data_IF_169526818621
#
_entry.id   IF_169526818621
#
_cell.length_a   1.000
_cell.length_b   1.000
_cell.length_c   1.000
_cell.angle_alpha   90.00
_cell.angle_beta   90.00
_cell.angle_gamma   90.00
#
_symmetry.space_group_name_H-M   'P 1'
#
loop_
_entity.id
_entity.type
_entity.pdbx_description
1 polymer ?
#
# COMPACT_ATOMS: atom_id res chain seq x y z
N UNK A 1 -17.32 1.09 3.80
CA UNK A 1 -16.46 -0.05 3.85
C UNK A 1 -15.76 -0.41 4.43
N UNK A 2 -15.51 -1.32 5.20
CA UNK A 2 -14.57 -1.78 5.94
C UNK A 2 -13.03 -2.13 5.65
N UNK A 3 -12.11 -1.81 6.28
CA UNK A 3 -10.64 -1.98 6.03
C UNK A 3 -10.19 -3.04 5.45
N UNK A 4 -10.40 -4.12 5.67
CA UNK A 4 -10.65 -5.64 5.16
C UNK A 4 -11.34 -5.35 3.82
N UNK A 5 -12.22 -5.25 4.00
CA UNK A 5 -12.87 -5.16 2.33
C UNK A 5 -12.05 -4.44 1.08
N UNK A 6 -11.45 -3.15 1.97
CA UNK A 6 -10.87 -2.27 0.83
C UNK A 6 -9.84 -3.19 0.46
N UNK A 7 -8.78 -3.71 1.48
CA UNK A 7 -7.64 -4.82 1.06
C UNK A 7 -8.46 -5.89 0.18
N UNK A 8 -9.37 -6.59 0.20
CA UNK A 8 -9.52 -7.47 -0.74
C UNK A 8 -10.16 -7.47 -2.02
N UNK A 9 -10.64 -5.81 -2.29
CA UNK A 9 -10.81 -5.56 -3.53
C UNK A 9 -9.65 -4.79 -4.19
N UNK A 10 -8.55 -4.73 -3.71
CA UNK A 10 -7.42 -3.87 -4.03
C UNK A 10 -6.69 -5.40 -4.34
N UNK A 11 -6.78 -6.40 -3.83
CA UNK A 11 -5.82 -7.64 -3.98
C UNK A 11 -6.59 -8.39 -5.55
N UNK A 12 -8.09 -7.99 -5.17
CA UNK A 12 -8.87 -8.80 -6.30
C UNK A 12 -8.49 -7.80 -7.93
N UNK A 13 -8.68 -6.78 -7.63
CA UNK A 13 -8.10 -5.75 -8.78
C UNK A 13 -6.32 -6.17 -9.35
N UNK A 14 -5.46 -6.67 -8.47
CA UNK A 14 -4.44 -6.46 -8.70
C UNK A 14 -4.42 -8.07 -9.46
N UNK A 15 -5.52 -9.29 -8.83
CA UNK A 15 -5.28 -10.65 -9.56
C UNK A 15 -5.83 -10.67 -10.49
N UNK A 16 -6.60 -9.63 -10.72
CA UNK A 16 -7.08 -9.33 -12.73
C UNK A 16 -6.01 -8.90 -13.05
N UNK A 17 -5.39 -7.92 -13.32
CA UNK A 17 -4.08 -7.57 -13.65
C UNK A 17 -3.42 -8.30 -13.86
N UNK A 18 -3.04 -9.62 -13.04
CA UNK A 18 -1.68 -10.41 -13.00
C UNK A 18 -1.83 -11.65 -13.93
N UNK A 19 -3.60 -12.01 -13.87
CA UNK A 19 -4.13 -12.78 -14.50
C UNK A 19 -4.00 -12.63 -16.20
N UNK A 20 -4.37 -11.20 -16.54
CA UNK A 20 -4.31 -10.56 -17.79
C UNK A 20 -3.02 -10.84 -17.95
N UNK A 21 -2.26 -10.31 -17.77
CA UNK A 21 -0.79 -9.46 -18.53
C UNK A 21 -0.31 -10.35 -17.78
N UNK A 22 0.32 -11.23 -16.86
CA UNK A 22 0.93 -12.31 -16.31
C UNK A 22 2.53 -10.95 -15.38
N UNK A 23 3.49 -11.81 -15.31
CA UNK A 23 4.85 -11.21 -14.73
C UNK A 23 5.36 -10.61 -15.82
N UNK A 24 6.63 -9.65 -15.58
CA UNK A 24 7.48 -9.73 -16.79
C UNK A 24 7.29 -8.07 -17.51
N UNK A 25 6.44 -7.63 -16.76
CA UNK A 25 6.18 -5.95 -17.71
C UNK A 25 6.90 -5.21 -16.61
N UNK A 26 6.65 -3.99 -16.97
CA UNK A 26 7.63 -2.58 -16.55
C UNK A 26 6.63 -2.55 -15.60
N UNK A 27 6.88 -1.61 -14.22
CA UNK A 27 6.55 -1.18 -13.06
C UNK A 27 5.14 -0.19 -13.41
N UNK A 28 5.64 0.56 -14.46
CA UNK A 28 4.46 1.77 -14.90
C UNK A 28 3.49 0.81 -15.33
N UNK A 29 3.51 0.06 -16.25
CA UNK A 29 2.24 -0.99 -17.14
C UNK A 29 1.34 -1.29 -15.78
N UNK A 30 1.98 -1.95 -14.76
CA UNK A 30 0.88 -2.80 -13.44
C UNK A 30 0.41 -1.25 -12.66
N UNK A 31 1.08 -0.10 -12.85
CA UNK A 31 0.37 0.67 -12.06
C UNK A 31 -0.87 1.45 -13.25
N UNK A 32 -0.72 1.59 -14.48
CA UNK A 32 -1.73 1.39 -15.11
C UNK A 32 -3.02 0.76 -15.38
N UNK A 33 -3.02 -0.41 -15.16
CA UNK A 33 -3.83 -1.47 -14.98
C UNK A 33 -4.43 -1.75 -13.87
N UNK A 34 -3.87 -1.14 -12.50
CA UNK A 34 -4.24 -1.27 -11.39
C UNK A 34 -5.28 0.03 -11.53
N UNK A 35 -5.18 0.94 -11.75
CA UNK A 35 -5.52 2.59 -11.65
C UNK A 35 -7.10 1.94 -12.16
N UNK A 36 -6.98 1.31 -13.60
CA UNK A 36 -8.27 0.83 -14.34
C UNK A 36 -9.09 -0.19 -13.60
N UNK A 37 -8.64 -0.92 -12.63
CA UNK A 37 -9.47 -2.07 -12.38
C UNK A 37 -9.73 -1.64 -11.06
N UNK A 38 -8.96 -0.40 -10.21
CA UNK A 38 -9.67 0.24 -9.07
C UNK A 38 -10.98 1.20 -9.90
N UNK A 39 -10.71 2.01 -10.42
CA UNK A 39 -11.76 2.47 -11.34
C UNK A 39 -12.90 1.48 -11.81
N UNK A 40 -13.09 0.44 -12.36
CA UNK A 40 -14.30 -0.09 -12.60
C UNK A 40 -14.97 -0.68 -11.41
N UNK A 41 -14.29 -0.84 -10.36
CA UNK A 41 -14.76 -1.38 -8.76
C UNK A 41 -15.44 -0.14 -8.13
N UNK A 42 -15.56 0.84 -8.81
CA UNK A 42 -15.76 2.49 -7.85
C UNK A 42 -15.03 2.66 -6.62
N UNK A 43 -13.94 2.43 -6.24
CA UNK A 43 -13.19 2.77 -5.71
C UNK A 43 -12.49 4.00 -5.76
N UNK A 44 -12.96 4.59 -4.72
CA UNK A 44 -12.42 5.66 -4.43
C UNK A 44 -10.92 5.57 -3.99
N UNK A 45 -9.93 6.29 -5.03
CA UNK A 45 -8.64 6.58 -4.75
C UNK A 45 -7.10 7.80 -5.21
N UNK A 46 -6.64 7.98 -4.58
CA UNK A 46 -5.73 8.76 -5.25
C UNK A 46 -4.05 8.26 -5.67
N UNK A 47 -3.45 8.86 -6.85
CA UNK A 47 -2.47 8.36 -7.23
C UNK A 47 -1.49 8.86 -7.08
N UNK A 48 0.23 8.38 -7.16
CA UNK A 48 0.98 9.73 -6.58
C UNK A 48 1.06 10.33 -5.14
N UNK A 49 0.69 10.44 -4.64
CA UNK A 49 0.55 11.35 -3.69
C UNK A 49 1.74 11.40 -2.96
N UNK A 50 2.28 12.66 -2.50
CA UNK A 50 3.26 12.99 -2.36
C UNK A 50 3.23 13.01 0.11
N UNK A 51 3.99 12.55 0.27
CA UNK A 51 3.93 12.42 1.63
C UNK A 51 5.00 13.24 2.06
N UNK A 52 4.47 14.48 2.77
CA UNK A 52 5.62 15.51 3.32
C UNK A 52 6.59 14.67 4.60
N UNK A 53 7.72 15.12 4.48
CA UNK A 53 8.33 14.98 5.42
C UNK A 53 9.15 15.58 6.31
N UNK A 54 9.00 15.81 7.41
CA UNK A 54 8.89 17.05 8.58
C UNK A 54 10.49 16.19 10.15
N UNK A 55 11.52 16.71 10.09
CA UNK A 55 12.14 16.32 10.65
C UNK A 55 13.13 17.49 11.78
N UNK A 56 12.53 17.28 13.26
CA UNK A 56 13.12 18.49 13.90
C UNK A 56 12.53 19.74 13.19
N UNK A 57 11.34 19.86 12.77
CA UNK A 57 10.85 20.92 12.01
C UNK A 57 11.07 21.25 10.81
N UNK A 58 11.97 20.79 10.58
CA UNK A 58 12.73 21.27 8.83
C UNK A 58 11.90 20.18 7.92
N UNK A 59 11.45 20.60 7.05
CA UNK A 59 10.72 20.39 6.12
C UNK A 59 11.37 19.51 4.96
N UNK A 60 11.40 18.45 4.85
CA UNK A 60 12.34 18.01 3.83
C UNK A 60 11.41 17.94 2.62
N UNK A 61 12.09 18.57 1.04
CA UNK A 61 11.13 18.33 -0.34
C UNK A 61 11.67 18.16 -1.53
N UNK A 62 11.80 17.22 -2.32
CA UNK A 62 10.34 16.82 -1.74
C UNK A 62 10.09 16.06 -1.20
N UNK A 63 9.11 15.23 -0.77
CA UNK A 63 9.02 13.93 -0.07
C UNK A 63 9.03 12.94 -0.43
N UNK A 64 8.58 11.86 0.39
CA UNK A 64 8.31 10.87 -0.65
C UNK A 64 6.85 10.37 -1.63
N UNK A 65 6.84 10.26 -2.72
CA UNK A 65 5.29 9.34 -3.33
C UNK A 65 5.01 8.55 -3.21
N UNK A 66 3.97 7.99 -3.46
CA UNK A 66 3.43 6.41 -2.72
C UNK A 66 2.28 6.59 -4.16
N UNK A 67 2.37 5.10 -4.53
CA UNK A 67 1.73 5.04 -5.64
C UNK A 67 0.16 5.11 -5.45
N UNK A 68 -0.19 4.56 -4.60
CA UNK A 68 -1.71 4.90 -4.50
C UNK A 68 -2.70 5.05 -3.30
N UNK A 69 -3.29 5.78 -2.49
CA UNK A 69 -4.19 6.11 -1.27
C UNK A 69 -5.05 5.40 -1.79
N UNK A 70 -5.84 4.20 -1.13
CA UNK A 70 -7.28 3.95 -2.05
C UNK A 70 -8.26 3.68 -0.01
N UNK A 71 -9.77 4.30 -0.57
CA UNK A 71 -10.46 4.33 0.43
C UNK A 71 -10.06 5.50 1.51
N UNK A 72 -9.06 6.23 1.46
CA UNK A 72 -8.73 6.95 2.59
C UNK A 72 -7.68 6.42 3.53
N UNK A 73 -7.48 4.80 3.35
CA UNK A 73 -7.25 4.09 4.42
C UNK A 73 -6.47 3.08 4.03
N UNK A 74 -6.13 2.68 2.79
CA UNK A 74 -4.93 1.55 2.60
C UNK A 74 -3.69 2.34 1.42
N UNK A 75 -2.76 2.69 2.00
CA UNK A 75 -1.37 3.00 1.07
C UNK A 75 -1.33 1.45 0.34
N UNK A 76 -0.69 1.68 -1.02
CA UNK A 76 -0.76 0.56 -1.75
C UNK A 76 0.70 0.83 -2.94
N UNK A 77 1.85 0.30 -2.75
CA UNK A 77 2.56 0.57 -3.38
C UNK A 77 3.31 -0.84 -4.35
N UNK A 78 3.34 -0.43 -5.60
CA UNK A 78 3.49 -1.36 -6.92
C UNK A 78 5.05 -1.71 -6.98
N UNK A 79 5.51 -2.94 -7.17
CA UNK A 79 6.66 -3.12 -7.29
C UNK A 79 6.81 -4.43 -8.94
N UNK A 80 7.92 -4.55 -9.27
CA UNK A 80 8.29 -5.44 -10.83
C UNK A 80 9.86 -5.66 -10.60
N UNK A 81 10.26 -6.34 -9.34
CA UNK A 81 11.25 -6.47 -9.28
C UNK A 81 11.56 -7.96 -8.84
N UNK A 82 12.74 -8.77 -9.40
CA UNK A 82 13.43 -9.70 -9.18
C UNK A 82 12.64 -10.59 -7.54
N UNK A 83 13.18 -9.53 -6.51
CA UNK A 83 12.86 -9.70 -5.54
C UNK A 83 12.81 -8.84 -4.31
N UNK A 84 11.43 -8.77 -3.57
CA UNK A 84 11.57 -7.77 -2.64
C UNK A 84 12.55 -8.03 -1.61
N UNK A 85 13.12 -7.13 -1.17
CA UNK A 85 14.53 -6.58 -0.29
C UNK A 85 13.53 -6.18 0.62
N UNK A 86 14.23 -6.35 2.15
CA UNK A 86 13.19 -5.90 3.54
C UNK A 86 13.57 -4.63 3.47
N UNK A 87 14.38 -3.76 2.92
CA UNK A 87 14.34 -2.38 2.76
C UNK A 87 13.20 -1.87 1.97
N UNK A 88 12.59 -2.58 1.14
CA UNK A 88 11.15 -2.01 0.44
C UNK A 88 9.93 -2.13 1.36
N UNK A 89 9.96 -3.17 2.71
CA UNK A 89 8.93 -3.33 3.56
C UNK A 89 9.62 -2.65 4.49
N UNK A 90 10.58 -1.75 4.68
CA UNK A 90 10.59 -1.01 6.29
C UNK A 90 10.33 0.08 5.53
N UNK A 91 10.71 0.75 4.15
CA UNK A 91 10.00 1.85 3.56
C UNK A 91 8.37 1.42 3.24
N UNK A 92 8.06 0.37 3.10
CA UNK A 92 5.82 0.59 3.42
C UNK A 92 5.94 1.42 4.51
N UNK A 93 6.68 -0.11 5.44
CA UNK A 93 5.95 0.56 7.09
C UNK A 93 6.56 2.39 7.28
N UNK A 94 7.59 2.86 6.65
CA UNK A 94 7.83 4.87 7.21
C UNK A 94 6.79 5.22 6.48
N UNK A 95 6.19 4.86 5.30
CA UNK A 95 5.11 5.47 4.59
C UNK A 95 3.44 5.85 5.33
N UNK A 96 3.77 4.26 6.06
CA UNK A 96 2.38 4.35 6.89
C UNK A 96 2.46 5.17 8.02
N UNK A 97 3.83 5.37 8.55
CA UNK A 97 3.87 6.19 9.29
C UNK A 97 4.10 7.57 9.72
N UNK A 98 4.42 8.22 8.29
CA UNK A 98 4.28 9.21 7.68
C UNK A 98 2.62 9.77 7.61
N UNK A 99 2.06 9.09 6.42
CA UNK A 99 0.44 9.05 6.39
C UNK A 99 -0.47 9.52 7.51
N UNK A 100 0.25 8.70 8.43
CA UNK A 100 -1.01 7.65 9.53
C UNK A 100 -1.97 7.13 8.90
N UNK A 101 -1.68 6.10 7.61
CA UNK A 101 -2.55 5.45 7.57
C UNK A 101 -2.50 4.04 8.14
N UNK A 102 -3.44 3.08 8.58
CA UNK A 102 -3.64 1.89 9.10
C UNK A 102 -2.94 0.56 8.36
N UNK A 103 -3.46 0.44 7.28
CA UNK A 103 -2.61 -0.48 6.86
C UNK A 103 -1.99 -0.03 5.12
N UNK A 104 -1.17 -1.27 4.95
CA UNK A 104 0.13 -0.82 3.43
C UNK A 104 0.30 -2.21 2.73
N UNK A 105 0.00 -2.00 1.26
CA UNK A 105 0.26 -3.02 0.81
C UNK A 105 1.37 -3.03 -0.56
N UNK A 106 2.37 -3.98 -0.07
CA UNK A 106 3.17 -3.88 -1.50
C UNK A 106 2.73 -4.90 -2.17
N UNK A 107 2.62 -4.64 -3.42
CA UNK A 107 2.21 -5.81 -4.29
C UNK A 107 3.13 -5.97 -5.80
N UNK A 108 4.43 -6.87 -5.70
CA UNK A 108 5.23 -7.36 -6.45
C UNK A 108 4.71 -8.32 -7.63
N UNK A 109 4.41 -7.31 -8.77
CA UNK A 109 3.64 -8.37 -9.65
C UNK A 109 4.50 -8.84 -10.56
N UNK A 110 6.04 -9.02 -10.21
CA UNK A 110 6.73 -10.18 -11.30
C UNK A 110 7.12 -11.06 -10.25
N UNK A 111 6.31 -11.77 -10.49
CA UNK A 111 6.11 -13.27 -9.75
C UNK A 111 5.48 -14.33 -10.00
N UNK A 112 5.76 -15.69 -10.21
CA UNK A 112 4.39 -16.39 -10.74
C UNK A 112 3.09 -16.75 -10.45
N UNK A 113 2.82 -16.89 -9.20
CA UNK A 113 1.69 -16.08 -8.61
C UNK A 113 1.32 -14.93 -7.78
N UNK A 114 1.02 -14.53 -7.81
CA UNK A 114 0.64 -12.88 -7.28
C UNK A 114 0.59 -13.25 -5.74
N UNK A 115 -0.07 -14.21 -5.37
CA UNK A 115 0.01 -14.50 -3.67
C UNK A 115 1.39 -14.00 -3.64
N UNK A 116 2.10 -14.09 -3.77
CA UNK A 116 3.92 -14.80 -3.50
C UNK A 116 4.22 -13.50 -3.73
N UNK A 117 3.57 -12.00 -4.06
CA UNK A 117 4.17 -11.05 -3.93
C UNK A 117 3.53 -10.02 -3.56
N UNK A 118 2.39 -10.50 -2.92
CA UNK A 118 1.83 -9.26 -1.91
C UNK A 118 2.47 -9.50 -0.72
N UNK A 119 2.67 -8.51 0.08
CA UNK A 119 3.24 -8.45 1.84
C UNK A 119 2.20 -7.20 2.27
N UNK A 120 1.59 -7.46 3.40
CA UNK A 120 0.78 -6.33 4.26
C UNK A 120 1.65 -5.99 5.36
N UNK A 121 1.41 -4.58 5.73
CA UNK A 121 2.08 -4.43 7.17
C UNK A 121 0.72 -3.28 7.39
N UNK A 122 1.10 -3.51 8.77
CA UNK A 122 -0.03 -3.11 9.28
C UNK A 122 0.80 -1.39 10.48
N UNK A 123 0.43 -0.21 10.46
CA UNK A 123 0.90 0.74 11.70
C UNK A 123 -0.38 1.40 12.43
N UNK A 124 0.08 0.52 13.50
CA UNK A 124 -1.02 0.19 14.97
C UNK A 124 -2.02 0.37 14.41
N UNK A 125 -2.77 -0.48 13.21
CA UNK A 125 -3.75 -0.81 13.46
C UNK A 125 -5.02 -1.49 13.97
N UNK A 126 -5.89 -1.06 14.47
CA UNK A 126 -6.86 -1.75 15.23
C UNK A 126 -7.99 -2.31 15.08
N UNK A 127 -8.52 -3.26 15.37
CA UNK A 127 -9.68 -4.27 14.81
C UNK A 127 -10.41 -3.44 15.83
N UNK A 128 -11.97 -4.01 15.99
CA UNK A 128 -12.85 -3.33 16.98
C UNK A 128 -12.90 -2.87 18.32
N UNK A 129 -11.89 -4.36 18.66
CA UNK A 129 -11.65 -4.54 19.71
C UNK A 129 -10.59 -3.19 20.49
N UNK A 130 -10.27 -2.83 19.89
CA UNK A 130 -9.23 -1.30 20.28
C UNK A 130 -9.65 -0.74 20.97
N UNK A 131 -10.74 -0.34 21.88
CA UNK A 131 -11.05 0.40 23.02
C UNK A 131 -10.40 -0.37 24.01
N UNK A 132 -9.81 -1.51 23.98
CA UNK A 132 -9.43 -2.29 24.99
C UNK A 132 -8.12 -1.06 25.89
N UNK A 133 -8.63 -0.40 26.92
CA UNK A 133 -7.58 0.14 27.76
C UNK A 133 -6.20 -0.15 28.06
N UNK A 134 -6.17 -1.82 28.04
CA UNK A 134 -4.68 -2.56 28.66
C UNK A 134 -4.08 -2.19 27.02
N UNK A 135 -4.23 -2.08 26.52
CA UNK A 135 -3.12 -2.16 24.95
C UNK A 135 -2.54 -0.79 25.13
N UNK A 136 -1.32 -1.53 24.96
CA UNK A 136 0.12 -0.47 24.58
C UNK A 136 -0.06 0.95 24.09
N UNK A 137 0.54 1.88 24.27
CA UNK A 137 0.46 2.72 23.33
C UNK A 137 0.79 3.31 22.16
N UNK A 138 0.98 3.66 21.25
CA UNK A 138 1.35 3.70 19.66
C UNK A 138 2.81 3.84 20.36
N UNK A 139 3.35 3.00 19.44
CA UNK A 139 5.16 3.52 19.21
C UNK A 139 5.10 5.23 18.88
N UNK A 140 6.12 5.14 19.54
CA UNK A 140 6.69 6.57 18.87
C UNK A 140 6.98 6.26 17.30
N UNK A 141 7.43 7.65 16.66
CA UNK A 141 7.82 7.79 15.19
C UNK A 141 8.63 8.37 14.62
#
# INVERSE_FOLDING_TARGET
MKINEVTDCIINSAMEVHSAVGPGLLEKAYNVCLAYELSVRNLHFERQVRLPVTYHGIRLDPGFRVDYIVENCVLVEIKAVEKVHPVHLAQLLSYLKLSGLPVGLLINFNVVHLREGIRRRVNNYRSEDESDPRRPPRPLR
#
